data_IF_608641346323
#
_entry.id   IF_608641346323
#
_cell.length_a   1.000
_cell.length_b   1.000
_cell.length_c   1.000
_cell.angle_alpha   90.00
_cell.angle_beta   90.00
_cell.angle_gamma   90.00
#
_symmetry.space_group_name_H-M   'P 1'
#
loop_
_entity.id
_entity.type
_entity.pdbx_description
1 polymer ?
#
# COMPACT_ATOMS: atom_id res chain seq x y z
N UNK A 1 -6.03 34.97 -15.68
CA UNK A 1 -5.24 35.02 -14.34
C UNK A 1 -4.63 34.30 -14.66
N UNK A 2 -3.19 33.83 -14.92
CA UNK A 2 -2.74 32.42 -15.10
C UNK A 2 -2.50 31.57 -13.51
N UNK A 3 -3.22 30.63 -13.96
CA UNK A 3 -2.63 29.70 -12.63
C UNK A 3 -1.54 29.14 -12.65
N UNK A 4 -0.40 29.32 -11.56
CA UNK A 4 0.77 28.29 -11.39
C UNK A 4 0.55 27.15 -11.21
N UNK A 5 0.76 26.13 -12.37
CA UNK A 5 0.42 24.56 -11.96
C UNK A 5 1.84 24.44 -10.54
N UNK A 6 1.57 24.43 -9.26
CA UNK A 6 2.71 23.68 -8.57
C UNK A 6 3.12 22.51 -9.02
N UNK A 7 4.25 22.65 -10.09
CA UNK A 7 4.81 21.09 -9.72
C UNK A 7 6.12 21.03 -8.87
N UNK A 8 5.42 20.56 -7.48
CA UNK A 8 6.23 20.44 -6.23
C UNK A 8 5.99 19.11 -6.13
N UNK A 9 7.66 18.42 -5.65
CA UNK A 9 7.50 17.18 -5.04
C UNK A 9 8.07 17.35 -4.11
N UNK A 10 8.29 16.81 -2.97
CA UNK A 10 8.99 16.25 -1.17
C UNK A 10 8.78 18.02 -1.04
N UNK A 11 7.52 18.29 -0.73
CA UNK A 11 7.76 19.98 -0.06
C UNK A 11 8.43 20.94 -0.69
N UNK A 12 8.33 20.62 -1.93
CA UNK A 12 9.09 21.60 -2.83
C UNK A 12 10.78 21.52 -3.15
N UNK A 13 11.44 20.25 -2.72
CA UNK A 13 12.89 20.45 -3.55
C UNK A 13 13.25 19.79 -4.79
N UNK A 14 11.89 19.31 -5.33
CA UNK A 14 12.64 19.11 -6.66
C UNK A 14 11.20 19.96 -7.62
N UNK A 15 11.91 20.71 -7.99
CA UNK A 15 10.44 21.93 -9.41
C UNK A 15 10.88 20.89 -10.68
N UNK A 16 9.60 20.32 -11.15
CA UNK A 16 10.05 19.73 -12.56
C UNK A 16 9.46 21.37 -13.98
N UNK A 17 10.43 21.03 -14.91
CA UNK A 17 9.80 22.12 -15.86
C UNK A 17 8.42 21.79 -16.49
N UNK A 18 8.18 20.16 -16.91
CA UNK A 18 7.34 19.99 -17.29
C UNK A 18 6.63 18.77 -16.43
N UNK A 19 5.62 18.43 -16.99
CA UNK A 19 4.31 17.27 -16.23
C UNK A 19 4.99 16.02 -16.81
N UNK A 20 5.75 15.92 -17.92
CA UNK A 20 6.57 14.63 -18.39
C UNK A 20 7.77 13.94 -17.54
N UNK A 21 8.48 15.10 -17.46
CA UNK A 21 9.42 15.10 -16.66
C UNK A 21 9.12 14.48 -14.99
N UNK A 22 8.28 15.18 -14.36
CA UNK A 22 7.58 14.80 -13.29
C UNK A 22 7.19 13.59 -13.11
N UNK A 23 6.76 12.91 -14.34
CA UNK A 23 6.40 11.09 -14.62
C UNK A 23 7.44 10.53 -14.34
N UNK A 24 8.48 11.05 -15.12
CA UNK A 24 9.68 9.89 -15.31
C UNK A 24 10.40 10.33 -13.57
N UNK A 25 10.31 11.11 -12.97
CA UNK A 25 11.12 11.53 -12.16
C UNK A 25 10.44 10.37 -10.85
N UNK A 26 9.02 10.44 -10.63
CA UNK A 26 7.99 9.80 -9.96
C UNK A 26 8.61 8.20 -9.88
N UNK A 27 8.48 7.74 -11.58
CA UNK A 27 8.39 6.53 -11.78
C UNK A 27 9.69 5.42 -11.34
N UNK A 28 11.40 6.57 -11.64
CA UNK A 28 12.03 5.89 -11.69
C UNK A 28 12.47 6.09 -9.54
N UNK A 29 11.68 6.98 -8.57
CA UNK A 29 11.69 6.99 -7.39
C UNK A 29 11.24 5.88 -6.75
N UNK A 30 9.86 5.33 -7.63
CA UNK A 30 9.07 4.16 -7.18
C UNK A 30 9.53 2.84 -7.80
N UNK A 31 10.65 2.69 -9.16
CA UNK A 31 11.09 1.72 -8.90
C UNK A 31 12.14 1.22 -8.15
N UNK A 32 13.00 1.92 -7.89
CA UNK A 32 14.00 2.24 -6.72
C UNK A 32 13.47 2.08 -5.47
N UNK A 33 12.48 2.31 -4.80
CA UNK A 33 11.88 1.44 -3.72
C UNK A 33 10.86 0.35 -3.91
N UNK A 34 10.43 -0.36 -5.17
CA UNK A 34 10.24 -1.67 -5.38
C UNK A 34 11.53 -2.31 -5.82
N UNK A 35 12.68 -1.78 -6.11
CA UNK A 35 13.82 -2.86 -6.15
C UNK A 35 15.00 -3.17 -4.46
N UNK A 36 14.19 -1.91 -3.73
CA UNK A 36 14.84 -2.42 -2.46
C UNK A 36 13.88 -3.09 -1.96
N UNK A 37 12.38 -3.15 -1.81
CA UNK A 37 11.41 -3.92 -1.24
C UNK A 37 11.82 -5.66 -1.81
N UNK A 38 12.20 -6.59 -3.13
CA UNK A 38 12.56 -6.87 -3.89
C UNK A 38 13.59 -7.57 -2.90
N UNK A 39 14.87 -6.53 -3.06
CA UNK A 39 16.17 -6.73 -2.44
C UNK A 39 15.55 -7.25 -1.00
N UNK A 40 14.94 -6.54 -0.21
CA UNK A 40 14.71 -6.98 1.38
C UNK A 40 13.86 -8.27 1.57
N UNK A 41 13.24 -9.00 0.46
CA UNK A 41 12.39 -9.52 0.22
C UNK A 41 12.98 -11.13 0.16
N UNK A 42 14.10 -11.00 -0.92
CA UNK A 42 15.09 -11.95 -1.19
C UNK A 42 16.09 -12.17 -0.43
N UNK A 43 16.93 -11.29 0.35
CA UNK A 43 18.02 -11.46 1.35
C UNK A 43 17.70 -11.48 2.46
N UNK A 44 15.88 -11.04 3.27
CA UNK A 44 15.33 -10.86 4.52
C UNK A 44 16.77 -11.44 5.52
N UNK A 45 17.74 -10.03 5.56
CA UNK A 45 18.46 -9.48 6.97
C UNK A 45 17.85 -9.92 8.55
N UNK A 46 18.88 -10.99 9.13
CA UNK A 46 18.57 -11.66 10.18
C UNK A 46 17.76 -10.87 11.12
N UNK A 47 18.57 -9.59 11.40
CA UNK A 47 17.82 -8.13 12.05
C UNK A 47 16.35 -8.01 11.83
N UNK A 48 15.71 -8.15 10.63
CA UNK A 48 14.31 -8.22 10.44
C UNK A 48 13.31 -9.11 10.43
N UNK A 49 14.27 -10.63 10.56
CA UNK A 49 13.21 -11.79 11.02
C UNK A 49 13.60 -12.23 11.99
N UNK A 50 14.26 -11.63 13.18
CA UNK A 50 14.63 -12.56 14.28
C UNK A 50 13.93 -11.99 15.01
N UNK A 51 13.49 -10.33 14.93
CA UNK A 51 13.03 -9.49 16.26
C UNK A 51 11.45 -8.93 15.63
N UNK A 52 10.67 -9.11 16.49
CA UNK A 52 9.11 -9.12 15.95
C UNK A 52 8.95 -8.46 17.00
N UNK A 53 7.51 -7.58 16.13
CA UNK A 53 7.00 -6.28 16.93
C UNK A 53 5.48 -6.35 16.73
N UNK A 54 4.99 -6.51 17.48
CA UNK A 54 3.07 -6.27 17.78
C UNK A 54 3.00 -7.96 16.89
N UNK A 55 3.05 -9.08 17.45
CA UNK A 55 3.18 -10.42 16.66
C UNK A 55 3.71 -10.82 15.00
N UNK A 56 4.38 -9.68 14.82
CA UNK A 56 4.24 -9.67 13.12
C UNK A 56 5.98 -9.35 12.96
N UNK A 57 7.22 -9.98 12.29
CA UNK A 57 8.19 -9.95 12.51
C UNK A 57 8.57 -8.27 11.66
N UNK A 58 10.06 -7.98 12.19
CA UNK A 58 9.54 -6.34 10.96
C UNK A 58 9.92 -6.07 9.93
N UNK A 59 10.76 -7.23 9.21
CA UNK A 59 10.44 -7.39 8.13
C UNK A 59 9.05 -6.90 7.04
N UNK A 60 7.64 -7.68 7.99
CA UNK A 60 6.43 -7.33 7.18
C UNK A 60 5.51 -6.08 7.54
N UNK A 61 6.28 -5.57 8.87
CA UNK A 61 6.04 -3.77 9.06
C UNK A 61 6.67 -2.66 7.67
N UNK A 62 8.00 -3.42 7.67
CA UNK A 62 8.50 -2.91 6.30
C UNK A 62 8.10 -2.77 4.96
N UNK A 63 7.54 -3.92 4.52
CA UNK A 63 6.38 -4.31 3.54
C UNK A 63 5.41 -3.71 3.27
N UNK A 64 5.09 -3.51 4.51
CA UNK A 64 3.03 -2.81 4.59
C UNK A 64 3.48 -1.27 3.95
N UNK A 65 4.58 -0.53 4.99
CA UNK A 65 5.00 0.78 4.94
C UNK A 65 5.52 1.10 3.47
N UNK A 66 6.24 0.36 3.05
CA UNK A 66 6.60 0.38 1.59
C UNK A 66 5.44 0.40 0.06
N UNK A 67 4.82 -0.36 0.83
CA UNK A 67 3.48 -0.46 0.18
C UNK A 67 2.19 0.25 0.12
N UNK A 68 2.34 1.34 0.95
CA UNK A 68 1.76 2.27 1.37
C UNK A 68 1.99 3.38 0.65
N UNK A 69 3.61 3.71 0.89
CA UNK A 69 3.85 4.72 0.21
C UNK A 69 4.03 4.98 -1.11
N UNK A 70 4.33 3.71 -1.77
CA UNK A 70 3.95 3.24 -3.20
C UNK A 70 2.36 3.67 -4.00
N UNK A 71 1.30 2.95 -2.86
CA UNK A 71 0.10 3.50 -3.12
C UNK A 71 -0.23 5.04 -3.52
N UNK A 72 0.57 5.31 -2.46
CA UNK A 72 0.83 7.70 -2.41
C UNK A 72 0.75 7.82 -3.44
N UNK A 73 1.83 7.12 -3.69
CA UNK A 73 2.49 8.17 -5.02
C UNK A 73 1.64 7.84 -6.88
N UNK A 74 1.66 6.70 -6.24
CA UNK A 74 1.02 6.36 -7.34
C UNK A 74 -0.78 6.80 -7.71
N UNK A 75 -1.15 7.09 -6.31
CA UNK A 75 -2.46 7.48 -6.91
C UNK A 75 -2.72 9.45 -7.23
N UNK A 76 -0.96 9.84 -6.13
CA UNK A 76 -1.56 11.18 -6.47
C UNK A 76 -0.25 11.51 -7.42
N UNK A 77 0.39 10.96 -7.92
CA UNK A 77 1.32 11.29 -9.59
C UNK A 77 0.49 10.83 -10.35
N UNK A 78 0.34 9.38 -10.67
CA UNK A 78 0.00 8.85 -12.19
C UNK A 78 -1.69 9.14 -12.21
N UNK A 79 -2.40 8.74 -11.14
CA UNK A 79 -3.56 9.33 -10.98
C UNK A 79 -3.90 10.37 -11.31
N UNK A 80 -3.63 11.65 -11.07
CA UNK A 80 -3.68 12.84 -11.14
C UNK A 80 -4.65 13.36 -10.17
N UNK A 81 -4.53 12.29 -8.74
CA UNK A 81 -5.60 12.61 -7.83
C UNK A 81 -5.13 14.08 -7.11
N UNK A 82 -3.68 14.53 -7.00
CA UNK A 82 -3.40 15.78 -6.20
C UNK A 82 -4.47 17.07 -7.01
N UNK A 83 -4.74 17.07 -8.27
CA UNK A 83 -4.67 17.95 -8.96
C UNK A 83 -6.02 18.13 -9.31
N UNK A 84 -6.97 17.45 -8.51
CA UNK A 84 -8.67 16.97 -8.95
C UNK A 84 -9.51 17.18 -7.67
N UNK A 85 -10.64 17.41 -8.05
CA UNK A 85 -11.71 18.09 -6.98
C UNK A 85 -11.73 17.65 -5.61
N UNK A 86 -11.32 18.19 -4.61
CA UNK A 86 -11.78 17.88 -2.97
C UNK A 86 -12.77 16.39 -3.00
N UNK A 87 -13.60 17.04 -3.25
CA UNK A 87 -14.57 16.17 -3.54
C UNK A 87 -14.30 14.19 -3.82
N UNK A 88 -13.95 14.88 -5.38
CA UNK A 88 -13.39 13.34 -5.83
C UNK A 88 -12.59 12.56 -5.24
N UNK A 89 -11.48 13.40 -4.83
CA UNK A 89 -10.62 13.03 -4.03
C UNK A 89 -11.06 12.44 -2.94
N UNK A 90 -12.15 12.89 -1.87
CA UNK A 90 -12.65 12.23 -1.02
C UNK A 90 -13.40 10.87 -1.14
N UNK A 91 -13.76 10.73 -2.04
CA UNK A 91 -15.06 10.00 -3.13
C UNK A 91 -13.91 8.29 -3.12
N UNK A 92 -13.08 8.67 -4.19
CA UNK A 92 -12.19 7.14 -4.62
C UNK A 92 -11.18 6.98 -2.87
N UNK A 93 -10.82 7.95 -2.14
CA UNK A 93 -9.97 7.14 -0.78
C UNK A 93 -11.02 6.79 0.16
N UNK A 94 -12.12 7.56 0.07
CA UNK A 94 -12.89 7.16 1.82
C UNK A 94 -13.77 5.28 0.77
N UNK A 95 -13.62 5.30 -0.67
CA UNK A 95 -14.88 3.80 -1.12
C UNK A 95 -13.37 2.91 -0.57
N UNK A 96 -12.45 3.36 -0.75
CA UNK A 96 -11.30 2.37 -1.04
C UNK A 96 -10.74 2.05 0.22
N UNK A 97 -10.39 2.68 1.46
CA UNK A 97 -10.96 2.87 2.79
C UNK A 97 -12.23 1.21 3.36
N UNK A 98 -12.91 2.03 3.09
CA UNK A 98 -14.43 1.62 3.47
C UNK A 98 -14.37 -0.24 2.89
N UNK A 99 -13.78 -0.59 1.56
CA UNK A 99 -13.91 -1.73 0.90
C UNK A 99 -12.61 -2.64 1.66
N UNK A 100 -11.16 -2.31 1.76
CA UNK A 100 -10.77 -2.75 2.40
C UNK A 100 -11.07 -3.31 3.85
N UNK A 101 -11.54 -2.30 4.77
CA UNK A 101 -12.22 -2.47 6.19
C UNK A 101 -13.35 -3.73 6.17
N UNK A 102 -13.91 -3.90 4.82
CA UNK A 102 -15.63 -4.66 4.69
C UNK A 102 -14.72 -6.01 4.61
N UNK A 103 -14.07 -6.28 3.22
CA UNK A 103 -13.09 -7.15 2.66
C UNK A 103 -12.58 -8.06 4.27
N UNK A 104 -11.89 -7.66 4.88
CA UNK A 104 -11.21 -7.70 6.36
C UNK A 104 -11.97 -8.37 7.44
N UNK A 105 -13.32 -7.49 7.70
CA UNK A 105 -14.44 -8.00 8.23
C UNK A 105 -15.25 -9.40 7.63
N UNK A 106 -15.43 -9.10 6.05
CA UNK A 106 -16.00 -10.11 5.82
C UNK A 106 -15.30 -12.08 5.70
N UNK A 107 -13.85 -11.61 5.69
CA UNK A 107 -12.58 -12.42 5.48
C UNK A 107 -12.45 -13.26 7.18
N UNK A 108 -12.46 -12.31 8.62
CA UNK A 108 -12.41 -13.11 9.64
C UNK A 108 -14.12 -13.34 9.99
N UNK A 109 -14.90 -12.87 9.75
CA UNK A 109 -16.46 -13.88 9.92
C UNK A 109 -16.36 -15.27 8.96
N UNK A 110 -16.30 -15.33 7.92
CA UNK A 110 -16.13 -16.40 6.90
C UNK A 110 -14.78 -17.37 7.57
N UNK A 111 -13.86 -16.74 7.70
CA UNK A 111 -12.53 -17.68 8.67
C UNK A 111 -12.86 -18.36 9.76
N UNK A 112 -13.81 -17.52 10.89
CA UNK A 112 -13.98 -17.80 12.33
C UNK A 112 -15.21 -19.28 12.27
N UNK A 113 -16.05 -18.45 10.64
CA UNK A 113 -17.16 -19.81 10.80
C UNK A 113 -16.82 -20.99 9.89
N UNK A 114 -15.34 -21.18 9.48
CA UNK A 114 -14.94 -22.34 9.25
C UNK A 114 -14.67 -23.03 9.91
N UNK A 115 -13.58 -22.18 10.54
CA UNK A 115 -12.99 -22.96 11.77
C UNK A 115 -13.72 -23.21 12.89
N UNK A 116 -14.63 -23.16 13.17
CA UNK A 116 -15.82 -23.29 13.92
C UNK A 116 -16.76 -25.20 13.88
N UNK A 117 -16.47 -25.41 11.95
CA UNK A 117 -17.34 -25.90 11.37
C UNK A 117 -16.24 -27.43 11.34
N UNK A 118 -15.01 -27.06 11.25
CA UNK A 118 -13.96 -27.81 11.69
C UNK A 118 -13.89 -28.20 13.02
N UNK A 119 -13.88 -27.51 13.60
CA UNK A 119 -13.94 -27.80 15.07
C UNK A 119 -14.88 -28.30 16.02
N UNK A 120 -16.18 -28.62 15.05
CA UNK A 120 -17.47 -28.75 16.13
C UNK A 120 -18.15 -30.23 15.04
N UNK A 121 -17.36 -30.11 13.80
CA UNK A 121 -17.86 -30.95 13.14
C UNK A 121 -17.29 -32.22 12.68
N UNK A 122 -17.81 -33.43 13.78
CA UNK A 122 -17.45 -34.88 13.61
C UNK A 122 -16.66 -35.16 11.90
N UNK A 123 -15.65 -34.89 11.65
CA UNK A 123 -14.49 -35.38 10.53
C UNK A 123 -14.88 -37.06 11.23
N UNK A 124 -15.41 -37.88 10.45
CA UNK A 124 -15.08 -39.22 9.92
C UNK A 124 -14.12 -39.25 9.50
N UNK A 125 -13.23 -39.46 9.70
CA UNK A 125 -11.93 -39.89 9.09
C UNK A 125 -12.24 -41.65 9.02
N UNK A 126 -13.32 -41.66 7.95
CA UNK A 126 -13.26 -43.30 7.52
C UNK A 126 -12.13 -43.61 6.82
N UNK A 127 -10.91 -44.11 7.32
CA UNK A 127 -9.77 -44.66 6.86
C UNK A 127 -10.43 -46.41 6.60
#
# INVERSE_FOLDING_TARGET
MAHEHKLEIFRGLVKFKSNITKIWGIFFFLSVITIIEVAFGIIKPAFLVDNSFLAMKWINWLFIILTLVKAYYITWDFMHMRDEKKAMRRAVVWTAIFLICYLVLILLIEGDYIFEVYKDGFVKFDF
#
